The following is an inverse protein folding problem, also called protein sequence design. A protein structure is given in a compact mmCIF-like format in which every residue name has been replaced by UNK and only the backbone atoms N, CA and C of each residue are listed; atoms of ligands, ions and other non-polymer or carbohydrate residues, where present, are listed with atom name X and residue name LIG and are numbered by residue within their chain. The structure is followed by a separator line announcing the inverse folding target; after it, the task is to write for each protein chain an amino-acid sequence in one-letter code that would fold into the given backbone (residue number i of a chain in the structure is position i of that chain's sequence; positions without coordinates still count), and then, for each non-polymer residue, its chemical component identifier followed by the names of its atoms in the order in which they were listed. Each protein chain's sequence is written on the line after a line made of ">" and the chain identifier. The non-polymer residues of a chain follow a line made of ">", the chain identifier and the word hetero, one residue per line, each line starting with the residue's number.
data_IF_333252916154
#
_entry.id   IF_333252916154
#
_cell.length_a   1.000
_cell.length_b   1.000
_cell.length_c   1.000
_cell.angle_alpha   90.00
_cell.angle_beta   90.00
_cell.angle_gamma   90.00
#
_symmetry.space_group_name_H-M   'P 1'
#
loop_
_entity.id
_entity.type
_entity.pdbx_description
1 polymer ?
#
# COMPACT_ATOMS: atom_id res chain seq x y z
N UNK A 1 2.72 -4.48 4.20
CA UNK A 1 2.30 -3.78 4.75
C UNK A 1 3.94 -3.11 4.90
N UNK A 2 5.03 -3.67 5.28
CA UNK A 2 6.53 -2.95 5.18
C UNK A 2 6.93 -2.11 4.13
N UNK A 3 6.39 -3.16 2.91
CA UNK A 3 6.85 -2.88 1.47
C UNK A 3 6.36 -1.61 0.94
N UNK A 4 5.18 -1.47 1.09
CA UNK A 4 4.29 -0.23 0.84
C UNK A 4 4.63 1.05 1.43
N UNK A 5 5.51 0.68 2.24
CA UNK A 5 6.13 2.45 3.11
C UNK A 5 7.05 2.87 2.50
N UNK A 6 7.96 1.97 1.68
CA UNK A 6 8.83 2.03 1.19
C UNK A 6 8.86 2.37 -0.35
N UNK A 7 7.89 2.15 -0.85
CA UNK A 7 7.25 2.83 -2.16
C UNK A 7 7.04 4.35 -2.69
N UNK A 8 6.92 5.34 -1.71
CA UNK A 8 7.02 6.61 -1.76
C UNK A 8 9.18 6.99 -2.28
N UNK A 9 9.84 6.05 -1.16
CA UNK A 9 11.05 6.34 -2.08
C UNK A 9 11.60 6.19 -3.06
N UNK A 10 10.54 5.09 -3.91
CA UNK A 10 11.54 4.73 -5.30
C UNK A 10 11.24 5.51 -6.46
N UNK A 11 9.72 6.74 -5.97
CA UNK A 11 9.24 7.51 -6.75
C UNK A 11 10.03 8.71 -6.09
N UNK A 12 10.95 9.03 -5.11
CA UNK A 12 11.65 10.11 -4.96
C UNK A 12 12.95 10.06 -6.07
N UNK A 13 13.26 8.75 -5.50
CA UNK A 13 14.43 8.15 -6.28
C UNK A 13 14.27 8.69 -7.88
N UNK A 14 13.05 7.86 -8.21
CA UNK A 14 12.74 8.43 -9.80
C UNK A 14 13.02 9.94 -10.61
N UNK A 15 12.37 10.74 -9.21
CA UNK A 15 12.28 12.03 -9.59
C UNK A 15 14.25 12.54 -9.86
N UNK A 16 14.93 11.86 -9.07
CA UNK A 16 15.94 12.65 -8.50
C UNK A 16 17.00 11.73 -9.87
N UNK A 17 16.76 10.67 -10.59
CA UNK A 17 17.59 10.34 -11.54
C UNK A 17 17.61 10.59 -12.52
N UNK A 18 15.86 11.68 -13.10
CA UNK A 18 15.68 11.43 -14.44
C UNK A 18 15.04 10.34 -15.46
N UNK A 19 15.76 8.86 -15.00
CA UNK A 19 15.53 8.27 -16.03
C UNK A 19 14.12 7.17 -15.95
N UNK A 20 13.81 7.64 -16.88
CA UNK A 20 12.41 6.75 -17.30
C UNK A 20 12.20 5.11 -16.72
N UNK A 21 12.99 4.31 -16.99
CA UNK A 21 12.91 3.19 -15.75
C UNK A 21 13.02 3.10 -14.77
N UNK A 22 13.60 4.26 -13.80
CA UNK A 22 12.80 3.90 -12.40
C UNK A 22 11.21 4.35 -12.21
N UNK A 23 10.80 5.05 -13.07
CA UNK A 23 9.08 4.91 -13.22
C UNK A 23 8.65 3.67 -13.08
N UNK A 24 8.98 2.99 -14.28
CA UNK A 24 8.52 1.68 -14.47
C UNK A 24 8.85 0.85 -13.45
N UNK A 25 10.01 0.74 -12.73
CA UNK A 25 10.09 0.11 -11.65
C UNK A 25 9.01 0.61 -10.84
N UNK A 26 9.54 1.91 -9.98
CA UNK A 26 8.46 2.00 -9.12
C UNK A 26 7.01 1.48 -9.91
N UNK A 27 6.32 1.64 -10.45
CA UNK A 27 4.74 1.47 -10.89
C UNK A 27 4.87 0.08 -11.18
N UNK A 28 5.85 -0.84 -11.18
CA UNK A 28 6.00 -2.05 -11.12
C UNK A 28 5.75 -2.86 -9.36
N UNK A 29 6.71 -2.27 -8.76
CA UNK A 29 6.74 -2.34 -7.53
C UNK A 29 4.86 -1.96 -6.40
N UNK A 30 4.95 -0.83 -7.07
CA UNK A 30 3.34 -0.26 -6.26
C UNK A 30 2.37 -1.45 -6.62
N UNK A 31 1.85 -1.35 -8.20
CA UNK A 31 1.28 -2.58 -8.85
C UNK A 31 1.17 -4.25 -7.88
N UNK A 32 2.39 -4.33 -7.56
CA UNK A 32 2.51 -5.76 -6.92
C UNK A 32 2.11 -5.45 -5.07
N UNK A 33 3.04 -4.29 -4.18
CA UNK A 33 2.50 -4.25 -3.25
C UNK A 33 0.73 -3.94 -3.28
N UNK A 34 0.16 -2.99 -4.02
CA UNK A 34 -1.41 -2.78 -4.03
C UNK A 34 -2.15 -4.27 -4.36
N UNK A 35 -1.30 -4.43 -5.63
CA UNK A 35 -2.42 -6.06 -5.97
C UNK A 35 -2.20 -7.21 -4.37
N UNK A 36 -0.93 -7.39 -3.68
CA UNK A 36 -1.48 -8.03 -2.48
C UNK A 36 -2.07 -7.30 -1.24
N UNK A 37 -1.94 -6.03 -0.95
CA UNK A 37 -2.90 -5.12 0.20
C UNK A 37 -3.85 -5.07 -0.25
N UNK A 38 -4.36 -4.75 -0.93
CA UNK A 38 -6.03 -4.44 -1.22
C UNK A 38 -6.75 -5.43 -1.32
N UNK A 39 -6.33 -7.04 -1.79
CA UNK A 39 -7.50 -8.28 -1.24
C UNK A 39 -6.79 -8.34 -0.13
N UNK A 40 -5.64 -8.07 0.90
CA UNK A 40 -5.37 -8.72 2.44
C UNK A 40 -6.66 -7.23 3.45
N UNK A 41 -6.47 -6.46 3.13
CA UNK A 41 -7.57 -5.56 3.58
C UNK A 41 -8.71 -5.71 3.79
N UNK A 42 -9.08 -6.10 2.58
CA UNK A 42 -10.92 -6.56 2.26
C UNK A 42 -11.16 -7.92 2.84
N UNK A 43 -9.98 -8.76 2.82
CA UNK A 43 -10.51 -10.11 3.75
C UNK A 43 -10.10 -9.77 5.04
N UNK A 44 -9.44 -9.20 5.86
CA UNK A 44 -9.26 -8.71 7.26
C UNK A 44 -10.68 -7.61 7.66
N UNK A 45 -11.46 -6.89 6.68
CA UNK A 45 -12.48 -6.65 6.75
C UNK A 45 -13.56 -7.24 7.61
N UNK A 46 -13.55 -8.69 6.13
CA UNK A 46 -14.54 -9.44 6.38
C UNK A 46 -14.25 -10.72 7.54
N UNK A 47 -13.18 -11.03 7.78
CA UNK A 47 -12.90 -11.80 8.74
C UNK A 47 -13.15 -10.35 10.39
N UNK A 48 -13.23 -9.53 10.50
CA UNK A 48 -13.77 -8.43 11.62
C UNK A 48 -15.12 -8.65 11.35
N UNK A 49 -15.93 -8.49 10.52
CA UNK A 49 -17.33 -8.12 10.44
C UNK A 49 -17.94 -8.89 10.99
N UNK A 50 -18.96 -8.78 11.92
CA UNK A 50 -20.13 -9.35 13.17
C UNK A 50 -20.94 -10.31 12.01
N UNK A 51 -20.86 -12.01 12.13
CA UNK A 51 -21.77 -12.76 11.48
C UNK A 51 -23.40 -11.92 10.81
N UNK A 52 -24.29 -11.56 12.03
CA UNK A 52 -25.45 -10.81 12.26
C UNK A 52 -25.58 -9.91 10.86
N UNK A 53 -24.82 -8.98 11.12
CA UNK A 53 -24.70 -7.40 10.10
C UNK A 53 -23.01 -7.37 8.97
N UNK A 54 -22.82 -8.42 8.31
CA UNK A 54 -21.88 -8.89 7.66
C UNK A 54 -21.37 -7.75 6.79
N UNK A 55 -22.73 -7.38 5.70
CA UNK A 55 -22.99 -6.78 4.72
C UNK A 55 -23.41 -5.38 5.03
N UNK A 56 -23.75 -4.63 6.07
CA UNK A 56 -23.70 -3.17 6.33
C UNK A 56 -21.84 -3.21 7.12
N UNK A 57 -21.71 -4.16 7.77
CA UNK A 57 -20.22 -4.03 7.76
C UNK A 57 -19.19 -3.52 6.74
N UNK A 58 -19.36 -3.94 5.85
CA UNK A 58 -18.91 -4.14 4.73
C UNK A 58 -19.07 -3.13 3.91
N UNK A 59 -20.07 -2.12 4.07
CA UNK A 59 -21.20 -1.50 3.35
C UNK A 59 -19.99 0.23 3.81
N UNK A 60 -19.87 -0.04 5.01
CA UNK A 60 -19.49 1.35 5.89
C UNK A 60 -18.00 1.20 5.58
N UNK A 61 -17.02 -0.19 5.76
CA UNK A 61 -15.92 0.04 5.34
C UNK A 61 -15.62 0.48 3.89
N UNK A 62 -16.35 0.24 3.50
CA UNK A 62 -16.04 0.68 2.03
C UNK A 62 -16.67 2.29 1.76
N UNK A 63 -17.68 2.45 2.66
CA UNK A 63 -17.58 3.85 2.39
C UNK A 63 -16.86 4.82 2.85
N UNK A 64 -15.90 4.17 4.51
CA UNK A 64 -15.21 5.32 5.22
C UNK A 64 -13.92 4.44 4.26
N UNK A 65 -13.57 4.04 3.05
CA UNK A 65 -12.49 3.92 2.62
C UNK A 65 -12.28 4.93 1.26
N UNK A 66 -13.86 5.40 0.62
CA UNK A 66 -13.89 6.03 -0.31
C UNK A 66 -13.99 7.25 0.35
N UNK A 67 -15.01 7.83 1.02
CA UNK A 67 -14.26 9.07 1.62
C UNK A 67 -13.24 9.58 2.17
N UNK A 68 -12.85 8.75 2.90
CA UNK A 68 -10.56 8.53 3.09
C UNK A 68 -10.15 8.98 1.90
N UNK A 69 -10.17 8.42 0.58
CA UNK A 69 -9.37 8.54 -0.62
C UNK A 69 -10.26 9.86 -1.45
N UNK A 70 -11.40 9.88 -0.93
CA UNK A 70 -11.96 11.35 -1.98
C UNK A 70 -11.12 12.65 -1.22
N UNK A 71 -11.00 12.47 0.33
CA UNK A 71 -10.60 13.77 0.86
C UNK A 71 -8.90 13.71 0.65
N UNK A 72 -8.62 12.55 0.70
CA UNK A 72 -7.01 12.75 0.19
C UNK A 72 -6.52 12.90 -1.71
N UNK A 73 -7.54 12.96 -2.06
CA UNK A 73 -7.18 13.36 -3.55
C UNK A 73 -7.62 15.17 -3.34
N UNK A 74 -8.81 15.45 -2.57
CA UNK A 74 -9.30 16.69 -2.63
C UNK A 74 -8.02 17.82 -1.92
N UNK A 75 -7.31 17.26 -0.73
CA UNK A 75 -6.51 17.75 -0.04
C UNK A 75 -4.63 17.64 -0.72
N UNK A 76 -4.74 16.67 -1.76
CA UNK A 76 -3.63 16.40 -2.13
C UNK A 76 -3.20 17.77 -3.05
N UNK A 77 -3.54 18.32 -3.72
CA UNK A 77 -3.99 19.09 -4.93
C UNK A 77 -3.36 20.61 -4.33
N UNK A 78 -3.99 21.14 -3.26
CA UNK A 78 -3.76 22.52 -2.35
C UNK A 78 -1.96 21.99 -1.59
N UNK A 79 -2.20 20.87 -1.01
CA UNK A 79 -0.50 20.50 -0.78
C UNK A 79 -0.11 20.86 -1.62
N UNK A 80 0.11 20.31 -2.66
CA UNK A 80 1.35 20.13 -3.73
C UNK A 80 1.41 21.46 -4.00
N UNK A 81 0.38 22.56 -4.06
CA UNK A 81 0.77 23.66 -4.94
C UNK A 81 1.45 24.50 -4.05
N UNK A 82 1.05 24.54 -2.25
CA UNK A 82 2.14 24.85 -1.35
C UNK A 82 3.50 24.17 -1.35
N UNK A 83 3.82 23.19 -1.33
CA UNK A 83 4.87 22.46 -1.31
C UNK A 83 5.89 22.75 -2.82
N UNK A 84 5.13 23.48 -3.90
CA UNK A 84 5.97 24.43 -5.37
C UNK A 84 6.50 25.11 -4.65
N UNK A 85 5.96 26.08 -3.91
CA UNK A 85 6.85 27.48 -3.60
C UNK A 85 7.74 26.97 -2.82
N UNK A 86 8.02 25.44 -2.01
CA UNK A 86 9.35 25.46 -1.58
C UNK A 86 10.73 24.37 -2.08
N UNK A 87 11.19 25.50 -3.07
CA UNK A 87 11.91 24.46 -4.01
C UNK A 87 13.58 24.45 -3.17
N UNK A 88 13.71 23.60 -2.45
CA UNK A 88 15.29 23.47 -1.46
C UNK A 88 16.12 22.72 -2.87
N UNK A 89 17.60 23.15 -2.94
CA UNK A 89 18.63 22.78 -3.30
C UNK A 89 19.23 22.71 -2.25
N UNK A 90 19.41 21.16 -2.93
CA UNK A 90 20.26 20.83 -1.80
C UNK A 90 21.35 19.49 -2.45
N UNK A 91 22.59 20.10 -2.48
CA UNK A 91 23.95 18.78 -3.06
C UNK A 91 23.68 18.64 -4.56
N UNK A 92 23.18 19.99 -5.70
CA UNK A 92 22.72 19.56 -6.92
C UNK A 92 21.37 19.06 -7.60
N UNK A 93 20.87 18.46 -6.58
CA UNK A 93 19.56 18.00 -6.25
C UNK A 93 18.44 18.77 -6.21
N UNK A 94 17.61 19.14 -6.89
CA UNK A 94 16.00 20.46 -6.95
C UNK A 94 14.97 18.99 -6.04
N UNK A 95 14.54 19.60 -5.44
CA UNK A 95 13.53 19.14 -4.20
C UNK A 95 12.38 19.68 -4.89
N UNK A 96 11.75 19.06 -5.21
CA UNK A 96 9.82 19.54 -6.05
C UNK A 96 8.78 19.05 -5.20
N UNK A 97 8.05 19.75 -4.94
CA UNK A 97 6.81 19.70 -4.02
C UNK A 97 6.27 18.21 -4.36
N UNK A 98 6.81 17.55 -5.41
CA UNK A 98 6.18 16.42 -5.63
C UNK A 98 7.08 15.30 -4.72
N UNK A 99 8.51 15.59 -4.27
CA UNK A 99 8.98 14.90 -3.65
C UNK A 99 8.22 15.23 -1.99
N UNK A 100 8.22 16.20 -1.66
CA UNK A 100 7.58 16.38 -0.18
C UNK A 100 6.45 15.57 -0.20
N UNK A 101 5.36 15.99 -1.18
CA UNK A 101 4.35 14.91 -1.20
C UNK A 101 4.24 13.07 -1.02
N UNK A 102 5.45 12.82 -1.81
CA UNK A 102 5.80 11.39 -1.48
C UNK A 102 6.40 10.89 0.00
N UNK A 103 7.23 12.31 0.41
CA UNK A 103 7.32 11.99 1.97
C UNK A 103 6.20 12.24 2.68
N UNK A 104 5.36 12.66 2.72
CA UNK A 104 4.19 12.81 3.83
C UNK A 104 3.51 11.65 3.81
N UNK A 105 3.47 10.97 2.27
CA UNK A 105 2.38 9.75 1.80
C UNK A 105 3.12 8.62 2.61
N UNK A 106 4.86 8.61 2.37
CA UNK A 106 5.64 7.92 3.04
C UNK A 106 5.02 7.40 4.91
N UNK A 107 5.60 8.83 5.46
CA UNK A 107 5.10 9.30 7.18
C UNK A 107 3.74 8.65 7.19
N UNK A 108 2.47 9.37 6.21
CA UNK A 108 1.58 8.55 6.71
C UNK A 108 1.29 7.00 7.03
N UNK A 109 1.55 6.49 5.86
CA UNK A 109 1.32 4.72 5.85
C UNK A 109 2.34 4.19 6.50
N UNK A 110 3.51 4.72 7.48
CA UNK A 110 4.01 4.11 8.15
C UNK A 110 3.09 4.08 9.86
N UNK A 111 2.70 5.59 9.62
CA UNK A 111 1.70 5.67 11.23
C UNK A 111 0.34 4.59 10.96
N UNK A 112 0.16 4.18 9.81
CA UNK A 112 -1.28 3.56 9.15
C UNK A 112 -0.82 2.35 10.12
N UNK A 113 0.84 1.16 9.77
CA UNK A 113 0.96 0.27 9.83
C UNK A 113 1.54 0.20 11.37
N UNK A 114 1.57 1.12 12.09
CA UNK A 114 1.62 1.45 13.87
C UNK A 114 0.00 1.10 14.45
N UNK A 115 -0.95 1.62 13.50
CA UNK A 115 -2.10 1.85 13.99
C UNK A 115 -2.87 0.44 13.80
N UNK A 116 -2.59 -0.71 13.04
CA UNK A 116 -3.03 -1.93 12.22
C UNK A 116 -1.95 -3.24 13.20
N UNK A 117 -0.72 -2.88 14.28
CA UNK A 117 -0.23 -3.56 14.74
C UNK A 117 -1.08 -4.32 16.10
N UNK A 118 -1.94 -3.26 16.75
CA UNK A 118 -2.99 -3.88 17.96
C UNK A 118 -3.95 -5.21 17.11
N UNK A 119 -4.10 -4.59 15.97
CA UNK A 119 -5.27 -5.69 15.18
C UNK A 119 -5.17 -7.31 15.04
N UNK A 120 -5.24 -8.54 16.16
CA UNK A 120 -5.34 -9.45 16.10
C UNK A 120 -5.96 -10.70 15.45
N UNK A 121 -5.51 -10.99 14.07
CA UNK A 121 -6.20 -11.73 13.17
C UNK A 121 -6.54 -13.24 14.30
N UNK A 122 -8.05 -13.59 13.96
CA UNK A 122 -8.50 -14.68 15.26
C UNK A 122 -8.05 -15.79 14.74
N UNK A 123 -7.73 -16.07 13.49
CA UNK A 123 -7.61 -17.35 12.69
C UNK A 123 -5.51 -16.69 11.70
N UNK A 124 -4.99 -16.60 11.77
CA UNK A 124 -3.73 -16.15 11.07
C UNK A 124 -3.08 -17.09 11.14
N UNK A 125 -3.00 -18.06 10.04
CA UNK A 125 -1.71 -19.21 9.80
C UNK A 125 -0.70 -18.60 9.31
N UNK A 126 0.48 -18.91 10.10
CA UNK A 126 1.92 -18.32 9.90
C UNK A 126 2.00 -18.90 8.43
N UNK A 127 2.80 -17.38 7.92
CA UNK A 127 3.28 -17.46 6.46
C UNK A 127 4.04 -18.80 6.46
N UNK A 128 4.91 -19.36 7.36
CA UNK A 128 6.14 -20.82 7.10
C UNK A 128 4.75 -21.72 6.92
N UNK A 129 3.60 -21.42 7.49
CA UNK A 129 2.74 -22.93 6.97
C UNK A 129 1.80 -22.87 5.74
N UNK A 130 1.34 -21.64 5.72
CA UNK A 130 0.94 -21.35 4.75
C UNK A 130 1.50 -22.44 3.13
N UNK A 131 2.97 -21.45 3.47
CA UNK A 131 4.25 -21.97 2.31
C UNK A 131 4.27 -23.65 2.79
N UNK A 132 4.89 -23.67 3.62
CA UNK A 132 4.62 -25.22 3.89
C UNK A 132 3.33 -26.20 2.62
N UNK A 133 2.21 -25.96 3.16
CA UNK A 133 1.00 -26.42 2.62
C UNK A 133 0.46 -26.18 1.09
N UNK A 134 1.23 -25.24 0.79
CA UNK A 134 1.52 -24.75 -0.87
C UNK A 134 2.51 -25.68 -1.30
N UNK A 135 3.57 -26.01 -0.84
CA UNK A 135 4.37 -26.52 -1.43
C UNK A 135 4.04 -28.50 -1.33
N UNK A 136 3.72 -28.19 -0.28
CA UNK A 136 2.45 -29.96 -0.34
C UNK A 136 1.65 -30.00 -0.93
N UNK A 137 0.78 -29.32 -1.00
CA UNK A 137 -0.26 -29.14 -2.21
C UNK A 137 -0.51 -29.26 -3.27
N UNK A 138 0.78 -28.48 -3.89
CA UNK A 138 1.22 -28.94 -5.21
C UNK A 138 2.03 -30.13 -5.73
N UNK A 139 2.61 -30.65 -4.63
CA UNK A 139 2.90 -32.33 -5.05
C UNK A 139 1.67 -33.14 -4.96
N UNK A 140 0.95 -33.02 -4.68
CA UNK A 140 -0.57 -33.64 -4.42
C UNK A 140 -1.17 -33.41 -5.60
N UNK A 141 -1.45 -32.61 -6.17
CA UNK A 141 -2.23 -31.89 -7.92
C UNK A 141 -1.39 -32.38 -8.16
N UNK A 142 -0.80 -33.69 -8.96
CA UNK A 142 -0.15 -34.21 -9.91
C UNK A 142 -0.75 -33.44 -11.32
N UNK A 143 -0.35 -32.46 -12.05
CA UNK A 143 -0.75 -31.68 -13.32
C UNK A 143 -0.66 -33.25 -14.25
N UNK A 144 -1.77 -33.64 -14.35
CA UNK A 144 -2.15 -34.46 -15.82
C UNK A 144 -1.63 -33.88 -17.10
N UNK A 145 -0.48 -33.45 -17.47
CA UNK A 145 -0.23 -33.62 -18.47
C UNK A 145 0.85 -34.49 -19.00
N UNK A 146 -0.21 -35.68 -19.60
CA UNK A 146 0.15 -36.28 -20.53
C UNK A 146 -0.64 -36.43 -21.60
#
# INVERSE_FOLDING_TARGET
>A
FFAGTLLPATWILAGFTGHVYWIWLAGACDALAWGAVTPALFNLALASAPQRDRVAFIAMYSLVSGVAGFLGGVISGPLLTLFQQLQLHVFDLTWTGYHWLFLVSGVGRSQAWRLLRPVREVESWRTRDLLREMRTGWRRIGFPWR
#
